data_IF_825129094952
#
_entry.id   IF_825129094952
#
_cell.length_a   1.000
_cell.length_b   1.000
_cell.length_c   1.000
_cell.angle_alpha   90.00
_cell.angle_beta   90.00
_cell.angle_gamma   90.00
#
_symmetry.space_group_name_H-M   'P 1'
#
loop_
_entity.id
_entity.type
_entity.pdbx_description
1 polymer ?
#
# COMPACT_ATOMS: atom_id res chain seq x y z
N UNK A 1 14.72 17.87 -1.96
CA UNK A 1 14.79 16.30 -2.73
C UNK A 1 15.66 15.63 -2.26
N UNK A 2 16.90 16.18 -1.77
CA UNK A 2 18.19 14.76 -1.54
C UNK A 2 17.71 14.11 -0.28
N UNK A 3 16.96 14.50 0.73
CA UNK A 3 17.12 13.84 2.01
C UNK A 3 16.03 12.61 1.66
N UNK A 4 15.05 12.70 0.72
CA UNK A 4 13.76 12.22 0.42
C UNK A 4 14.35 10.70 -0.49
N UNK A 5 15.45 11.18 -1.29
CA UNK A 5 16.35 9.98 -1.86
C UNK A 5 16.92 9.16 -0.90
N UNK A 6 17.93 9.74 -0.41
CA UNK A 6 18.50 8.93 0.46
C UNK A 6 17.35 8.05 1.51
N UNK A 7 16.41 8.90 2.08
CA UNK A 7 15.67 7.95 2.98
C UNK A 7 14.71 6.68 2.29
N UNK A 8 14.34 6.94 0.99
CA UNK A 8 14.06 6.07 0.24
C UNK A 8 14.80 4.76 -0.06
N UNK A 9 16.57 4.78 -0.20
CA UNK A 9 17.11 3.97 0.12
C UNK A 9 17.41 3.21 1.34
N UNK A 10 17.39 4.32 2.33
CA UNK A 10 18.16 3.18 3.48
C UNK A 10 16.80 2.91 4.42
N UNK A 11 15.29 3.47 4.16
CA UNK A 11 14.25 2.81 4.99
C UNK A 11 14.11 1.23 4.32
N UNK A 12 14.14 0.80 3.62
CA UNK A 12 13.97 -0.10 2.90
C UNK A 12 14.93 -1.46 3.40
N UNK A 13 16.53 -0.87 3.39
CA UNK A 13 17.62 -1.92 4.16
C UNK A 13 16.88 -1.93 5.48
N UNK A 14 16.85 -0.75 6.27
CA UNK A 14 17.08 -0.65 7.81
C UNK A 14 15.77 -1.13 8.31
N UNK A 15 14.57 -0.71 7.87
CA UNK A 15 13.64 -1.03 8.04
C UNK A 15 12.55 -2.60 7.77
N UNK A 16 12.13 -2.40 6.16
CA UNK A 16 11.44 -3.08 5.19
C UNK A 16 12.34 -4.11 5.57
N UNK A 17 13.31 -4.27 5.08
CA UNK A 17 13.94 -6.02 4.61
C UNK A 17 13.88 -7.13 6.12
N UNK A 18 14.38 -5.99 6.87
CA UNK A 18 14.58 -6.60 8.48
C UNK A 18 13.18 -7.76 8.93
N UNK A 19 11.99 -6.78 9.31
CA UNK A 19 10.96 -6.79 9.24
C UNK A 19 10.21 -8.17 7.77
N UNK A 20 10.53 -8.30 7.01
CA UNK A 20 10.19 -8.95 5.76
C UNK A 20 10.61 -10.26 5.99
N UNK A 21 12.07 -10.15 6.30
CA UNK A 21 12.75 -11.43 6.94
C UNK A 21 12.38 -12.09 7.89
N UNK A 22 11.80 -11.34 9.12
CA UNK A 22 11.59 -12.49 10.32
C UNK A 22 10.04 -12.64 10.19
N UNK A 23 8.83 -11.49 9.29
CA UNK A 23 7.64 -12.46 8.88
C UNK A 23 7.46 -13.62 7.81
N UNK A 24 8.98 -13.66 6.93
CA UNK A 24 9.07 -14.72 5.99
C UNK A 24 9.40 -16.28 7.00
N UNK A 25 10.03 -16.07 7.94
CA UNK A 25 10.86 -16.98 9.15
C UNK A 25 9.39 -17.26 9.85
N UNK A 26 8.73 -16.59 10.06
CA UNK A 26 7.48 -16.56 11.09
C UNK A 26 6.44 -17.56 10.30
N UNK A 27 6.13 -16.73 8.90
CA UNK A 27 5.10 -17.77 8.16
C UNK A 27 5.88 -19.17 7.48
N UNK A 28 6.65 -19.21 7.57
CA UNK A 28 7.00 -21.10 7.39
C UNK A 28 6.79 -21.95 8.75
N UNK A 29 7.79 -21.04 9.64
CA UNK A 29 7.47 -21.49 11.08
C UNK A 29 5.97 -22.13 11.70
N UNK A 30 5.32 -21.08 11.19
CA UNK A 30 3.83 -21.34 11.55
C UNK A 30 2.81 -20.32 10.46
N UNK A 31 2.26 -21.32 9.46
CA UNK A 31 1.58 -20.61 8.39
C UNK A 31 0.10 -20.93 8.81
N UNK A 32 -0.33 -20.00 9.68
CA UNK A 32 -2.01 -19.51 9.70
C UNK A 32 -2.56 -18.36 9.11
N UNK A 33 -3.79 -18.48 9.51
CA UNK A 33 -4.35 -17.81 9.18
C UNK A 33 -3.84 -16.53 9.80
N UNK A 34 -4.59 -14.85 9.40
CA UNK A 34 -3.71 -13.78 11.17
C UNK A 34 -2.61 -14.11 11.38
N UNK A 35 -1.53 -14.77 10.74
CA UNK A 35 -0.17 -14.94 11.07
C UNK A 35 0.29 -13.93 12.25
N UNK A 36 -0.17 -12.80 12.11
CA UNK A 36 0.77 -12.25 12.93
C UNK A 36 0.20 -11.56 13.96
N UNK A 37 -1.36 -11.78 14.50
CA UNK A 37 -2.39 -12.35 15.47
C UNK A 37 -1.57 -13.36 16.47
N UNK A 38 -1.42 -14.16 15.67
CA UNK A 38 -1.13 -16.15 16.20
C UNK A 38 0.45 -16.36 16.42
N UNK A 39 1.23 -15.11 16.06
CA UNK A 39 2.46 -15.17 16.64
C UNK A 39 2.88 -14.13 17.66
N UNK A 40 2.10 -13.36 17.63
CA UNK A 40 1.93 -12.37 18.94
C UNK A 40 1.13 -12.92 20.17
N UNK A 41 0.01 -13.83 20.40
CA UNK A 41 -0.55 -14.72 21.21
C UNK A 41 0.39 -15.53 21.71
N UNK A 42 1.76 -16.73 20.82
CA UNK A 42 2.70 -17.58 20.98
C UNK A 42 3.51 -16.59 22.21
N UNK A 43 4.00 -15.98 21.52
CA UNK A 43 5.02 -14.88 22.01
C UNK A 43 4.92 -14.30 23.46
N UNK A 44 4.01 -13.67 23.44
CA UNK A 44 3.10 -12.50 24.67
C UNK A 44 1.97 -13.27 25.36
N UNK A 45 1.57 -13.87 24.95
CA UNK A 45 -0.14 -14.74 25.48
C UNK A 45 -1.27 -13.94 24.94
N UNK A 46 -2.42 -14.36 25.41
CA UNK A 46 -3.63 -13.95 24.97
C UNK A 46 -3.92 -12.42 24.99
N UNK A 47 -3.90 -11.67 25.85
CA UNK A 47 -4.22 -10.85 25.58
C UNK A 47 -3.17 -9.17 24.96
N UNK A 48 -2.19 -9.99 24.77
CA UNK A 48 -1.45 -9.14 23.48
C UNK A 48 -1.45 -9.59 21.82
N UNK A 49 -1.51 -10.87 21.96
CA UNK A 49 -2.10 -11.51 20.86
C UNK A 49 -3.52 -11.07 20.13
N UNK A 50 -4.96 -10.71 21.27
CA UNK A 50 -5.90 -10.10 20.92
C UNK A 50 -5.65 -8.24 20.41
N UNK A 51 -5.19 -8.00 21.67
CA UNK A 51 -4.54 -6.41 21.35
C UNK A 51 -4.18 -6.31 20.10
N UNK A 52 -2.80 -6.84 19.78
CA UNK A 52 -2.65 -7.21 18.37
C UNK A 52 -3.38 -7.27 17.15
N UNK A 53 -4.13 -8.40 17.07
CA UNK A 53 -5.04 -8.68 16.33
C UNK A 53 -6.21 -7.76 16.26
N UNK A 54 -6.92 -7.54 16.97
CA UNK A 54 -8.09 -6.42 16.98
C UNK A 54 -7.39 -5.34 16.35
N UNK A 55 -6.53 -4.44 16.91
CA UNK A 55 -6.11 -3.17 16.62
C UNK A 55 -5.67 -3.04 14.77
N UNK A 56 -5.11 -4.30 14.36
CA UNK A 56 -4.50 -4.20 12.86
C UNK A 56 -5.67 -4.30 12.03
N UNK A 57 -6.28 -5.31 12.82
CA UNK A 57 -7.71 -4.96 11.77
C UNK A 57 -8.68 -4.18 12.33
N UNK A 58 -9.12 -3.17 12.83
CA UNK A 58 -9.72 -1.60 12.77
C UNK A 58 -8.85 -0.94 12.27
N UNK A 59 -7.12 -0.74 12.26
CA UNK A 59 -6.46 0.06 10.81
C UNK A 59 -6.81 -0.15 9.96
N UNK A 60 -6.73 -1.75 9.34
CA UNK A 60 -6.92 -2.02 8.26
C UNK A 60 -8.45 -1.05 7.56
N UNK A 61 -9.38 -1.63 8.16
CA UNK A 61 -10.66 -1.29 7.76
C UNK A 61 -10.57 0.33 7.88
N UNK A 62 -10.09 1.37 8.76
CA UNK A 62 -10.03 2.58 8.71
C UNK A 62 -9.36 3.47 7.69
N UNK A 63 -7.73 2.66 7.41
CA UNK A 63 -7.16 3.11 6.54
C UNK A 63 -7.42 2.71 5.25
N UNK A 64 -8.36 1.07 4.73
CA UNK A 64 -8.50 1.04 3.69
C UNK A 64 -10.15 1.81 3.40
N UNK A 65 -10.63 2.63 4.39
CA UNK A 65 -12.20 3.33 3.75
C UNK A 65 -11.24 4.88 3.42
N UNK A 66 -10.49 5.07 4.10
CA UNK A 66 -9.51 6.31 3.74
C UNK A 66 -9.37 6.17 1.96
N UNK A 67 -8.47 5.05 1.72
CA UNK A 67 -8.57 5.28 0.26
C UNK A 67 -9.48 5.16 -0.56
N UNK A 68 -10.85 4.73 -0.40
CA UNK A 68 -11.72 4.89 -1.07
C UNK A 68 -12.15 6.71 -1.40
N UNK A 69 -12.08 7.24 -0.50
CA UNK A 69 -12.24 8.80 -0.27
C UNK A 69 -11.32 9.41 -1.20
N UNK A 70 -9.67 8.97 -0.85
CA UNK A 70 -8.50 9.25 -1.57
C UNK A 70 -8.94 9.47 -3.40
N UNK A 71 -9.63 7.97 -3.62
CA UNK A 71 -9.88 8.01 -5.20
C UNK A 71 -10.89 8.90 -5.72
N UNK A 72 -11.88 9.42 -4.85
CA UNK A 72 -13.01 9.77 -5.39
C UNK A 72 -12.64 11.54 -5.14
N UNK A 73 -11.02 11.87 -4.38
CA UNK A 73 -10.62 12.96 -4.60
C UNK A 73 -10.16 13.11 -5.76
N UNK A 74 -9.68 11.96 -6.52
CA UNK A 74 -8.80 11.87 -7.79
C UNK A 74 -9.79 12.35 -8.76
N UNK A 75 -10.80 11.25 -8.95
CA UNK A 75 -11.94 11.33 -9.61
C UNK A 75 -12.75 13.19 -9.64
N UNK A 76 -13.20 13.67 -9.14
CA UNK A 76 -13.29 15.11 -8.16
C UNK A 76 -12.29 15.93 -9.14
N UNK A 77 -11.28 15.88 -9.13
CA UNK A 77 -10.46 16.26 -10.18
C UNK A 77 -10.61 16.87 -11.79
N UNK A 78 -11.24 15.64 -12.44
CA UNK A 78 -12.34 15.29 -13.97
C UNK A 78 -13.99 15.52 -13.71
N UNK A 79 -14.52 15.40 -12.83
CA UNK A 79 -16.11 15.59 -12.88
C UNK A 79 -16.03 16.50 -11.51
N UNK A 80 -16.76 17.14 -11.96
CA UNK A 80 -17.89 18.17 -10.83
C UNK A 80 -19.11 16.81 -10.18
N UNK A 81 -19.24 16.58 -8.83
CA UNK A 81 -19.73 15.91 -8.22
C UNK A 81 -20.71 16.66 -7.14
N UNK A 82 -22.18 15.98 -6.92
CA UNK A 82 -22.91 16.45 -5.73
C UNK A 82 -22.46 15.37 -4.17
N UNK A 83 -22.64 16.10 -3.22
CA UNK A 83 -22.27 15.21 -2.38
C UNK A 83 -23.16 13.79 -2.53
N UNK A 84 -24.24 14.09 -3.06
CA UNK A 84 -25.30 12.80 -2.42
C UNK A 84 -25.04 11.44 -3.54
N UNK A 85 -24.14 12.39 -4.87
CA UNK A 85 -23.22 11.66 -6.12
C UNK A 85 -22.27 10.63 -5.27
N UNK A 86 -21.81 11.23 -4.67
CA UNK A 86 -20.23 11.11 -3.90
C UNK A 86 -20.45 10.11 -3.04
N UNK A 87 -21.37 10.32 -2.30
CA UNK A 87 -22.23 9.34 -1.19
C UNK A 87 -22.28 7.83 -2.33
N UNK A 88 -23.12 7.79 -2.77
CA UNK A 88 -23.70 7.05 -3.84
C UNK A 88 -22.34 6.02 -4.60
N UNK A 89 -21.70 6.65 -5.26
CA UNK A 89 -20.28 5.94 -5.43
C UNK A 89 -19.61 5.34 -4.79
N UNK A 90 -18.90 6.02 -3.53
CA UNK A 90 -18.57 5.26 -2.31
C UNK A 90 -19.07 3.68 -1.73
N UNK A 91 -20.85 4.15 -1.92
CA UNK A 91 -21.42 3.00 -1.45
C UNK A 91 -21.22 1.99 -2.40
N UNK A 92 -21.17 2.11 -3.66
CA UNK A 92 -20.81 1.43 -5.02
C UNK A 92 -19.87 0.30 -5.03
N UNK A 93 -19.34 1.22 -4.76
CA UNK A 93 -17.19 0.95 -4.45
C UNK A 93 -17.22 -0.04 -3.66
N UNK A 94 -17.59 0.31 -2.10
CA UNK A 94 -17.49 -0.96 -1.21
C UNK A 94 -18.79 -1.95 -1.43
N UNK A 95 -19.64 -1.84 -2.08
CA UNK A 95 -20.53 -3.52 -2.15
C UNK A 95 -19.68 -3.57 -3.18
N UNK A 96 -18.85 -3.57 -4.06
CA UNK A 96 -18.43 -3.90 -5.03
C UNK A 96 -17.26 -4.65 -4.92
N UNK A 97 -16.38 -3.99 -3.99
CA UNK A 97 -15.23 -4.64 -3.59
C UNK A 97 -15.16 -5.71 -2.74
N UNK A 98 -16.59 -5.67 -1.56
CA UNK A 98 -17.31 -6.56 -0.66
C UNK A 98 -17.29 -7.68 -1.38
N UNK A 99 -18.16 -7.43 -2.17
CA UNK A 99 -18.49 -8.60 -3.58
C UNK A 99 -17.14 -9.76 -3.90
N UNK A 100 -16.55 -9.07 -4.49
CA UNK A 100 -15.16 -9.50 -4.76
C UNK A 100 -14.85 -10.37 -3.43
N UNK A 101 -14.22 -9.46 -2.20
CA UNK A 101 -13.77 -10.50 -1.73
C UNK A 101 -14.63 -11.87 -1.11
N UNK A 102 -16.07 -11.69 -1.50
CA UNK A 102 -16.95 -12.61 -0.95
C UNK A 102 -17.02 -13.88 -2.17
N UNK A 103 -15.87 -13.70 -3.04
CA UNK A 103 -16.06 -14.84 -4.05
C UNK A 103 -14.51 -15.92 -3.91
N UNK A 104 -13.82 -14.86 -3.35
CA UNK A 104 -12.49 -16.06 -2.54
C UNK A 104 -11.61 -14.94 -2.95
N UNK A 105 -10.20 -16.11 -2.53
CA UNK A 105 -9.43 -15.12 -2.64
C UNK A 105 -8.42 -15.35 -4.34
N UNK A 106 -8.51 -16.10 -5.10
CA UNK A 106 -8.04 -16.31 -6.69
C UNK A 106 -9.01 -14.88 -7.02
N UNK A 107 -9.88 -14.36 -7.26
CA UNK A 107 -10.72 -13.25 -7.12
C UNK A 107 -9.90 -11.83 -7.29
N UNK A 108 -9.88 -11.83 -5.96
CA UNK A 108 -9.05 -10.82 -5.42
C UNK A 108 -7.86 -10.80 -5.67
N UNK A 109 -6.61 -12.28 -5.67
CA UNK A 109 -5.40 -12.12 -6.06
C UNK A 109 -5.22 -11.79 -7.82
N UNK A 110 -6.44 -12.39 -8.57
CA UNK A 110 -6.58 -12.08 -10.00
C UNK A 110 -6.38 -10.23 -10.55
N UNK A 111 -7.45 -9.74 -9.20
CA UNK A 111 -7.80 -8.29 -9.73
C UNK A 111 -6.50 -7.63 -8.97
N UNK A 112 -6.01 -7.89 -7.79
CA UNK A 112 -4.94 -7.13 -7.30
C UNK A 112 -3.33 -7.20 -8.16
N UNK A 113 -3.07 -8.54 -8.94
CA UNK A 113 -1.88 -8.96 -10.01
C UNK A 113 -2.19 -7.60 -11.44
N UNK A 114 -3.23 -7.42 -11.61
CA UNK A 114 -3.54 -6.69 -12.70
C UNK A 114 -4.10 -5.25 -12.64
N UNK A 115 -3.77 -4.88 -11.33
CA UNK A 115 -3.93 -3.53 -10.57
C UNK A 115 -2.00 -3.40 -10.52
N UNK A 116 -1.54 -4.48 -10.16
CA UNK A 116 -0.39 -3.87 -9.76
C UNK A 116 0.80 -3.79 -10.83
N UNK A 117 0.17 -4.62 -12.08
CA UNK A 117 1.37 -4.35 -13.00
C UNK A 117 0.59 -3.23 -13.72
N UNK A 118 -0.52 -2.61 -14.18
CA UNK A 118 -0.81 -0.90 -14.43
C UNK A 118 0.01 -0.51 -13.85
N UNK A 119 -0.30 -0.11 -12.27
CA UNK A 119 0.81 0.84 -11.32
C UNK A 119 2.03 0.61 -11.82
N UNK A 120 2.49 -0.71 -12.00
CA UNK A 120 4.41 -1.12 -11.92
C UNK A 120 4.79 -0.39 -13.60
N UNK A 121 3.79 -0.33 -14.62
CA UNK A 121 3.88 0.17 -15.78
C UNK A 121 4.27 1.91 -16.16
N UNK A 122 2.83 2.50 -15.07
CA UNK A 122 2.67 4.02 -14.89
C UNK A 122 3.88 4.41 -14.19
N UNK A 123 4.43 3.60 -13.46
CA UNK A 123 5.81 4.21 -12.44
C UNK A 123 6.80 3.94 -13.42
N UNK A 124 6.92 3.15 -14.07
CA UNK A 124 7.91 2.82 -14.96
C UNK A 124 8.08 3.79 -16.05
N UNK A 125 7.03 3.97 -16.60
CA UNK A 125 6.80 5.78 -17.43
C UNK A 125 7.33 6.66 -16.89
N UNK A 126 7.13 7.11 -15.53
CA UNK A 126 7.21 8.13 -15.03
C UNK A 126 8.81 8.11 -14.68
N UNK A 127 9.23 7.22 -14.38
CA UNK A 127 11.12 6.97 -13.63
C UNK A 127 11.69 7.29 -15.20
N UNK A 128 11.31 6.21 -16.55
CA UNK A 128 11.74 6.28 -17.79
C UNK A 128 12.28 7.95 -18.65
N UNK A 129 10.36 8.57 -18.53
CA UNK A 129 10.45 9.82 -19.05
C UNK A 129 11.01 11.03 -17.97
N UNK A 130 10.98 10.62 -16.65
CA UNK A 130 11.68 11.97 -15.92
C UNK A 130 13.56 11.50 -15.88
N UNK A 131 13.99 10.23 -16.12
CA UNK A 131 15.54 10.24 -16.38
C UNK A 131 15.62 11.32 -17.98
N UNK A 132 15.04 10.42 -18.85
CA UNK A 132 15.33 10.93 -20.40
C UNK A 132 15.10 12.48 -20.32
N UNK A 133 14.25 13.34 -19.45
CA UNK A 133 14.41 14.60 -19.15
C UNK A 133 15.02 15.22 -18.26
N UNK A 134 16.29 15.15 -17.74
CA UNK A 134 17.32 15.69 -16.89
C UNK A 134 17.58 16.30 -17.06
N UNK A 135 17.00 17.72 -15.84
CA UNK A 135 17.26 18.79 -15.77
C UNK A 135 18.09 19.44 -14.50
N UNK A 136 17.32 18.67 -13.21
CA UNK A 136 17.60 19.65 -12.06
C UNK A 136 18.99 18.51 -11.32
N UNK A 137 19.49 18.64 -10.14
CA UNK A 137 20.43 18.15 -9.50
C UNK A 137 19.44 17.77 -8.43
N UNK A 138 19.51 16.06 -8.62
CA UNK A 138 18.34 15.81 -7.34
C UNK A 138 18.95 15.58 -5.69
N UNK A 139 20.13 16.36 -5.78
CA UNK A 139 20.24 16.25 -4.79
C UNK A 139 20.74 17.46 -3.71
N UNK A 140 20.32 18.78 -4.47
CA UNK A 140 20.40 20.01 -3.87
C UNK A 140 18.88 20.50 -4.19
N UNK A 141 18.20 21.07 -2.73
CA UNK A 141 18.94 21.00 -1.39
C UNK A 141 19.01 19.67 -1.01
N UNK A 142 19.88 19.00 -0.17
CA UNK A 142 19.63 17.73 0.89
C UNK A 142 18.75 17.91 1.68
N UNK A 143 18.92 19.04 2.67
CA UNK A 143 18.05 19.34 3.44
C UNK A 143 17.51 20.99 2.95
N UNK A 144 15.92 21.05 3.23
CA UNK A 144 15.34 22.88 2.50
C UNK A 144 15.98 23.57 3.20
N UNK A 145 15.98 24.75 2.68
CA UNK A 145 16.12 26.20 3.90
C UNK A 145 15.61 26.55 4.46
N UNK A 146 16.46 26.90 6.46
CA UNK A 146 15.02 27.11 7.16
C UNK A 146 14.60 26.46 7.78
N UNK A 147 14.67 24.52 7.25
CA UNK A 147 14.28 23.63 8.19
C UNK A 147 15.19 22.89 9.17
N UNK A 148 14.87 22.62 10.52
CA UNK A 148 15.71 22.10 11.24
C UNK A 148 16.36 20.38 11.20
N UNK A 149 17.57 19.87 10.68
CA UNK A 149 17.77 18.74 10.43
C UNK A 149 17.22 17.81 10.93
N UNK A 150 16.79 17.82 12.73
CA UNK A 150 16.26 16.60 13.30
C UNK A 150 14.81 16.68 12.83
N UNK A 151 14.21 17.66 12.47
CA UNK A 151 12.97 17.75 11.99
C UNK A 151 12.33 16.88 10.79
N UNK A 152 13.47 17.68 9.70
CA UNK A 152 13.32 16.72 8.06
C UNK A 152 13.26 15.43 8.39
N UNK A 153 14.93 15.10 9.38
CA UNK A 153 14.95 13.33 9.64
C UNK A 153 13.58 13.02 10.17
N UNK A 154 13.08 13.36 10.99
CA UNK A 154 12.21 12.61 11.92
C UNK A 154 10.78 12.53 10.90
N UNK A 155 10.22 13.52 10.47
CA UNK A 155 9.31 13.49 9.09
C UNK A 155 9.54 12.66 8.20
N UNK A 156 10.97 12.73 7.55
CA UNK A 156 11.01 11.57 6.51
C UNK A 156 11.44 10.02 6.73
N UNK A 157 11.75 10.08 8.01
CA UNK A 157 11.79 8.47 9.00
C UNK A 157 9.98 8.28 9.02
N UNK A 158 9.42 9.20 9.83
CA UNK A 158 8.15 8.76 9.59
C UNK A 158 6.97 8.31 8.63
N UNK A 159 7.02 9.30 7.57
CA UNK A 159 6.30 9.10 6.13
C UNK A 159 6.87 8.22 5.63
N UNK A 160 8.37 7.70 5.31
CA UNK A 160 8.98 6.45 4.84
C UNK A 160 8.95 5.15 5.41
N UNK A 161 8.75 5.44 7.00
CA UNK A 161 8.50 3.84 7.41
C UNK A 161 6.82 3.63 7.08
N UNK A 162 5.96 4.54 7.09
CA UNK A 162 4.51 4.29 6.53
C UNK A 162 4.87 4.07 5.02
N UNK A 163 5.54 4.66 4.45
CA UNK A 163 5.67 4.15 3.09
C UNK A 163 5.93 2.34 2.63
N UNK A 164 6.72 1.93 3.59
CA UNK A 164 7.12 0.84 3.36
C UNK A 164 6.57 -0.08 4.26
N UNK A 165 5.33 0.06 4.90
CA UNK A 165 4.65 -0.82 5.74
C UNK A 165 3.47 -1.25 4.59
N UNK A 166 3.09 -2.49 4.99
CA UNK A 166 1.92 -3.32 4.29
C UNK A 166 1.74 -4.49 3.18
N UNK A 167 3.32 -4.82 3.44
CA UNK A 167 3.71 -6.04 2.40
C UNK A 167 4.05 -7.68 3.37
N UNK A 168 3.93 -7.23 4.70
CA UNK A 168 4.00 -8.19 5.52
C UNK A 168 2.17 -8.84 5.78
N UNK A 169 1.55 -7.99 5.02
CA UNK A 169 -0.21 -8.00 5.44
C UNK A 169 -0.45 -9.71 4.22
N UNK A 170 0.61 -9.96 3.40
CA UNK A 170 0.18 -11.53 3.02
C UNK A 170 0.48 -12.53 3.29
N UNK A 171 0.96 -11.87 5.36
CA UNK A 171 1.04 -13.63 6.34
C UNK A 171 -0.69 -13.49 6.98
N UNK A 172 -1.50 -12.67 6.44
CA UNK A 172 -2.41 -13.01 7.33
C UNK A 172 -3.41 -13.77 6.55
N UNK A 173 -2.75 -14.17 5.08
CA UNK A 173 -3.34 -14.98 4.58
C UNK A 173 -2.73 -16.73 4.47
N UNK A 174 -1.90 -16.91 5.16
CA UNK A 174 -0.86 -17.77 5.42
C UNK A 174 -1.75 -19.21 5.23
N UNK A 175 -2.71 -19.20 6.04
CA UNK A 175 -3.29 -20.72 6.02
C UNK A 175 -4.35 -20.77 5.08
N UNK A 176 -4.48 -19.83 3.97
CA UNK A 176 -5.31 -20.57 2.64
C UNK A 176 -4.07 -20.67 1.29
N UNK A 177 -2.95 -20.45 1.94
CA UNK A 177 -1.45 -20.68 1.04
C UNK A 177 -1.09 -22.00 1.06
N UNK A 178 -1.32 -22.68 0.00
CA UNK A 178 -0.89 -24.40 0.19
C UNK A 178 0.47 -24.66 0.56
N UNK A 179 1.43 -23.57 -0.39
CA UNK A 179 2.57 -23.67 0.00
C UNK A 179 3.42 -22.17 0.62
N UNK A 180 3.65 -22.33 1.77
CA UNK A 180 4.22 -20.73 2.67
C UNK A 180 5.54 -20.41 2.22
N UNK A 181 6.20 -21.31 1.62
CA UNK A 181 7.31 -20.56 0.93
C UNK A 181 7.21 -19.50 -0.08
N UNK A 182 5.86 -19.81 -0.86
CA UNK A 182 5.64 -18.65 -1.68
C UNK A 182 5.96 -17.46 -1.20
N UNK A 183 5.16 -17.39 0.20
CA UNK A 183 4.67 -16.18 0.65
C UNK A 183 6.37 -15.45 0.89
N UNK A 184 6.97 -16.10 1.59
CA UNK A 184 8.34 -15.57 2.45
C UNK A 184 8.81 -15.25 0.81
N UNK A 185 9.00 -15.88 -0.17
CA UNK A 185 9.40 -15.40 -1.47
C UNK A 185 8.82 -14.11 -1.54
N UNK A 186 7.49 -14.22 -1.74
CA UNK A 186 6.80 -12.64 -2.22
C UNK A 186 6.92 -11.67 -1.28
N UNK A 187 7.46 -11.72 -0.45
CA UNK A 187 8.01 -10.72 0.51
C UNK A 187 9.03 -10.53 0.53
N UNK A 188 10.51 -11.20 0.60
CA UNK A 188 11.52 -10.72 -0.31
C UNK A 188 11.33 -10.06 -1.88
N UNK A 189 10.96 -10.80 -2.21
CA UNK A 189 10.71 -9.94 -3.94
C UNK A 189 10.25 -8.84 -4.11
N UNK A 190 9.01 -8.51 -3.07
CA UNK A 190 7.79 -7.57 -3.04
C UNK A 190 8.23 -6.37 -2.35
N UNK A 191 9.71 -6.49 -1.39
CA UNK A 191 10.43 -5.29 -0.69
C UNK A 191 11.23 -4.71 -1.91
N UNK A 192 11.79 -5.30 -2.35
CA UNK A 192 12.84 -5.08 -3.93
C UNK A 192 12.14 -4.00 -4.93
N UNK A 193 10.60 -4.60 -5.21
CA UNK A 193 10.02 -3.93 -6.52
C UNK A 193 9.39 -3.15 -5.71
N UNK A 194 9.22 -3.03 -4.44
CA UNK A 194 8.32 -1.04 -3.85
C UNK A 194 9.56 -0.50 -3.85
N UNK A 195 10.89 -0.74 -3.22
CA UNK A 195 11.51 0.16 -3.18
C UNK A 195 12.28 0.37 -4.44
N UNK A 196 12.23 0.15 -5.49
CA UNK A 196 12.42 0.28 -6.84
C UNK A 196 11.05 1.26 -7.71
N UNK A 197 10.19 1.16 -7.22
CA UNK A 197 8.92 1.92 -7.37
C UNK A 197 8.73 2.98 -7.15
N UNK A 198 9.45 2.81 -5.42
CA UNK A 198 9.40 4.66 -4.78
C UNK A 198 10.55 5.31 -5.55
N UNK A 199 11.78 4.92 -5.39
CA UNK A 199 13.13 5.22 -5.74
C UNK A 199 13.23 5.86 -7.24
N UNK A 200 12.85 5.16 -8.62
CA UNK A 200 13.11 5.29 -9.49
C UNK A 200 11.82 6.65 -9.74
N UNK A 201 10.86 6.46 -9.87
CA UNK A 201 9.75 7.30 -10.22
C UNK A 201 9.52 8.48 -9.58
N UNK A 202 9.97 8.72 -8.00
CA UNK A 202 10.85 9.92 -7.77
C UNK A 202 11.82 10.54 -8.14
N UNK A 203 13.19 9.92 -7.77
CA UNK A 203 14.11 10.17 -9.38
C UNK A 203 13.81 11.05 -10.00
N UNK A 204 13.28 10.06 -11.18
CA UNK A 204 12.82 10.66 -12.08
C UNK A 204 11.59 12.02 -12.17
N UNK A 205 10.91 11.98 -11.07
CA UNK A 205 10.15 13.44 -11.23
C UNK A 205 11.07 14.29 -10.81
N UNK A 206 11.77 14.24 -9.57
CA UNK A 206 12.68 15.83 -9.29
C UNK A 206 13.64 16.32 -9.98
N UNK A 207 14.24 14.92 -11.16
CA UNK A 207 15.65 15.67 -12.11
C UNK A 207 14.65 16.33 -13.01
N UNK A 208 13.14 16.03 -13.43
CA UNK A 208 12.82 16.55 -14.51
C UNK A 208 12.12 17.65 -14.42
N UNK A 209 11.16 17.64 -13.61
CA UNK A 209 9.95 18.59 -12.98
C UNK A 209 10.30 19.53 -12.36
N UNK A 210 10.64 20.70 -12.33
CA UNK A 210 11.05 21.10 -10.73
C UNK A 210 10.17 22.79 -10.68
N UNK A 211 9.87 23.33 -9.64
CA UNK A 211 10.66 23.21 -8.87
C UNK A 211 10.64 22.65 -7.27
N UNK A 212 11.39 21.75 -6.79
CA UNK A 212 11.17 21.02 -5.73
C UNK A 212 10.40 21.49 -4.83
N UNK A 213 9.64 23.18 -4.60
CA UNK A 213 8.89 23.44 -3.88
C UNK A 213 7.96 23.09 -3.93
N UNK A 214 7.46 22.81 -5.68
CA UNK A 214 6.11 22.70 -5.45
C UNK A 214 5.15 20.97 -5.69
N UNK A 215 6.44 20.31 -5.51
CA UNK A 215 6.30 19.02 -5.19
C UNK A 215 4.79 18.19 -4.24
N UNK A 216 4.26 17.67 -4.48
CA UNK A 216 3.05 17.42 -3.62
C UNK A 216 2.21 18.81 -3.40
N UNK A 217 2.55 19.92 -3.45
CA UNK A 217 1.38 21.28 -3.98
C UNK A 217 0.38 21.20 -5.59
N UNK A 218 1.69 21.67 -6.15
CA UNK A 218 0.91 21.57 -7.57
C UNK A 218 1.39 21.06 -8.41
N UNK A 219 2.48 20.09 -8.33
CA UNK A 219 3.63 18.88 -9.25
C UNK A 219 3.63 17.84 -8.27
N UNK A 220 2.85 16.70 -8.95
CA UNK A 220 3.00 15.13 -8.69
C UNK A 220 3.90 14.50 -10.12
N UNK A 221 3.68 12.90 -9.42
CA UNK A 221 3.70 12.56 -10.96
C UNK A 221 3.16 12.22 -12.27
N UNK A 222 1.66 12.56 -11.97
CA UNK A 222 1.11 12.76 -13.43
C UNK A 222 1.86 14.27 -14.00
N UNK A 223 2.09 15.08 -13.68
CA UNK A 223 2.87 16.49 -13.61
C UNK A 223 3.99 16.34 -14.73
N UNK A 224 5.03 15.24 -14.13
CA UNK A 224 6.51 14.41 -15.46
C UNK A 224 5.52 13.86 -16.58
N UNK A 225 4.73 13.16 -16.46
CA UNK A 225 4.06 12.54 -17.98
C UNK A 225 3.33 13.90 -18.74
N UNK A 226 2.81 14.27 -17.89
CA UNK A 226 1.80 15.62 -18.45
C UNK A 226 2.73 17.14 -19.33
N UNK A 227 4.12 16.79 -18.64
CA UNK A 227 5.24 18.38 -19.35
C UNK A 227 5.94 17.38 -20.45
N UNK A 228 6.56 16.16 -20.39
CA UNK A 228 7.28 15.82 -21.30
C UNK A 228 6.88 14.48 -22.46
N UNK A 229 5.11 14.31 -22.22
CA UNK A 229 4.37 13.74 -23.38
C UNK A 229 3.28 14.31 -23.50
N UNK A 230 2.33 14.82 -23.11
CA UNK A 230 1.50 15.60 -23.01
C UNK A 230 -0.15 15.55 -21.75
N UNK A 231 -0.62 16.35 -22.15
CA UNK A 231 -2.42 16.16 -21.45
C UNK A 231 -2.36 15.14 -21.07
N UNK A 232 -3.02 14.05 -21.99
CA UNK A 232 -3.10 12.73 -21.93
C UNK A 232 -2.62 11.67 -21.21
N UNK A 233 -0.97 11.95 -21.44
CA UNK A 233 -0.16 10.85 -20.72
C UNK A 233 -0.50 11.57 -19.13
N UNK A 234 -0.51 12.87 -18.72
CA UNK A 234 -1.04 12.90 -17.09
C UNK A 234 -1.93 12.63 -16.90
N UNK A 235 -3.10 12.39 -17.74
CA UNK A 235 -4.82 12.19 -17.53
C UNK A 235 -4.93 10.58 -17.18
N UNK A 236 -4.12 9.84 -17.93
CA UNK A 236 -3.91 8.52 -17.60
C UNK A 236 -3.09 8.22 -16.50
N UNK A 237 -1.89 8.61 -15.75
CA UNK A 237 -1.43 8.41 -14.40
C UNK A 237 -2.25 8.62 -13.79
N UNK A 238 -3.36 9.86 -13.80
CA UNK A 238 -4.32 9.94 -13.28
C UNK A 238 -5.52 8.99 -12.72
N UNK A 239 -5.90 8.50 -13.78
CA UNK A 239 -6.42 6.94 -13.68
C UNK A 239 -5.46 6.05 -12.82
N UNK A 240 -4.50 5.82 -13.24
CA UNK A 240 -3.58 4.82 -12.77
C UNK A 240 -4.16 5.10 -10.98
N UNK A 241 -3.86 6.11 -10.56
CA UNK A 241 -3.50 6.81 -9.33
C UNK A 241 -5.07 6.28 -8.84
N UNK A 242 -6.38 6.46 -8.90
CA UNK A 242 -7.40 5.76 -8.91
C UNK A 242 -7.31 4.12 -8.63
N UNK A 243 -7.16 3.87 -9.79
CA UNK A 243 -6.22 2.14 -9.42
C UNK A 243 -6.27 1.61 -8.50
N UNK A 244 -4.57 2.43 -7.94
CA UNK A 244 -4.00 2.18 -7.17
C UNK A 244 -4.55 2.44 -5.65
N UNK A 245 -5.45 3.46 -5.10
CA UNK A 245 -6.76 3.68 -3.96
C UNK A 245 -7.54 2.12 -4.16
N UNK A 246 -7.77 1.72 -5.68
CA UNK A 246 -9.16 0.55 -5.45
C UNK A 246 -8.10 -0.65 -5.23
N UNK A 247 -6.59 -0.79 -5.16
CA UNK A 247 -5.99 -2.51 -5.11
C UNK A 247 -5.71 -2.61 -3.31
N UNK A 248 -5.18 -1.12 -2.93
CA UNK A 248 -5.35 -1.35 -1.61
C UNK A 248 -6.02 -1.27 -0.61
N UNK A 249 -7.27 -0.76 -0.80
CA UNK A 249 -8.67 -1.10 -0.48
C UNK A 249 -9.34 -2.42 -0.33
N UNK A 250 -8.90 -2.83 -1.81
CA UNK A 250 -9.28 -4.61 -2.32
C UNK A 250 -8.35 -5.48 -0.86
N UNK A 251 -7.02 -5.10 -0.66
CA UNK A 251 -6.23 -5.87 -0.18
C UNK A 251 -6.92 -5.85 1.53
N UNK A 252 -6.98 -4.70 1.96
CA UNK A 252 -7.24 -3.91 3.22
C UNK A 252 -8.84 -5.35 3.57
N UNK A 253 -9.09 -4.98 3.11
CA UNK A 253 -10.54 -6.35 3.07
C UNK A 253 -10.11 -7.24 3.25
N UNK A 254 -9.62 -7.63 2.51
CA UNK A 254 -8.85 -9.31 2.46
C UNK A 254 -8.07 -9.53 3.91
N UNK A 255 -7.42 -8.75 4.04
CA UNK A 255 -6.44 -9.06 5.27
C UNK A 255 -6.97 -8.81 6.60
N UNK A 256 -7.93 -7.85 6.76
CA UNK A 256 -9.10 -7.46 7.98
C UNK A 256 -10.16 -8.44 8.60
N UNK A 257 -10.69 -8.67 7.55
CA UNK A 257 -11.32 -10.07 7.45
C UNK A 257 -10.78 -11.22 8.16
N UNK A 258 -10.16 -11.70 7.61
CA UNK A 258 -9.37 -12.94 8.11
C UNK A 258 -8.87 -12.63 9.39
N UNK A 259 -8.37 -11.33 9.79
CA UNK A 259 -7.82 -10.91 11.27
C UNK A 259 -8.97 -11.40 12.04
N UNK A 260 -10.54 -10.43 12.11
CA UNK A 260 -11.67 -10.72 12.77
C UNK A 260 -12.56 -12.35 12.89
N UNK A 261 -11.97 -13.01 11.58
CA UNK A 261 -11.92 -14.53 11.53
C UNK A 261 -12.24 -15.14 12.67
N UNK A 262 -10.23 -14.97 12.71
CA UNK A 262 -9.86 -15.96 13.39
C UNK A 262 -9.77 -15.18 15.15
N UNK A 263 -9.89 -14.39 15.26
CA UNK A 263 -10.34 -13.55 16.46
C UNK A 263 -11.92 -14.38 17.04
N UNK A 264 -12.31 -14.22 16.07
CA UNK A 264 -14.12 -14.95 16.17
C UNK A 264 -13.93 -16.56 16.36
N UNK A 265 -13.15 -17.26 16.39
CA UNK A 265 -12.64 -18.73 16.32
C UNK A 265 -12.05 -18.87 17.88
N UNK A 266 -11.62 -17.74 18.02
CA UNK A 266 -10.71 -18.00 19.55
C UNK A 266 -11.61 -17.37 20.53
N UNK A 267 -12.88 -16.90 20.06
CA UNK A 267 -14.58 -16.15 21.07
C UNK A 267 -13.60 -15.35 21.83
N UNK A 268 -12.76 -14.41 20.65
CA UNK A 268 -12.39 -12.86 21.53
C UNK A 268 -13.19 -12.15 20.81
N UNK A 269 -14.24 -12.00 19.41
CA UNK A 269 -15.16 -11.67 18.78
C UNK A 269 -16.29 -12.03 19.04
N UNK A 270 -17.10 -11.47 18.45
CA UNK A 270 -18.69 -12.47 18.26
C UNK A 270 -18.34 -13.21 17.63
N UNK A 271 -19.31 -15.08 17.93
CA UNK A 271 -19.25 -15.55 16.72
C UNK A 271 -19.10 -15.54 15.36
N UNK A 272 -20.44 -14.74 14.82
CA UNK A 272 -20.54 -14.77 13.85
C UNK A 272 -19.71 -14.36 12.82
N UNK A 273 -18.62 -13.63 13.38
CA UNK A 273 -17.19 -13.30 12.77
C UNK A 273 -16.85 -14.59 12.34
N UNK A 274 -16.67 -15.87 12.75
CA UNK A 274 -16.06 -16.87 12.71
C UNK A 274 -16.69 -18.06 11.75
N UNK A 275 -17.65 -17.45 11.25
CA UNK A 275 -18.22 -18.03 9.67
C UNK A 275 -17.73 -18.35 8.18
N UNK A 276 -17.46 -19.43 8.14
CA UNK A 276 -16.58 -19.21 6.82
C UNK A 276 -17.84 -20.43 5.50
N UNK A 277 -17.54 -19.42 4.53
CA UNK A 277 -18.92 -20.20 3.99
C UNK A 277 -17.83 -20.99 3.05
N UNK A 278 -18.62 -22.69 3.70
CA UNK A 278 -17.64 -24.10 2.89
C UNK A 278 -17.68 -24.09 1.63
N UNK A 279 -18.14 -23.37 0.47
CA UNK A 279 -17.72 -23.35 -0.66
C UNK A 279 -16.90 -22.64 -1.25
N UNK A 280 -16.18 -21.48 -0.83
CA UNK A 280 -15.57 -20.66 -1.00
C UNK A 280 -14.43 -20.36 0.11
N UNK A 281 -14.28 -20.54 1.24
CA UNK A 281 -13.47 -20.86 2.52
C UNK A 281 -12.90 -19.34 2.76
N UNK A 282 -14.61 -18.14 2.62
CA UNK A 282 -14.18 -17.00 2.80
C UNK A 282 -15.50 -16.60 3.66
#
# INVERSE_FOLDING_TARGET
>A
PGLTLILLVLIPLMWAMPIGLYCSELTNLAPVESGPYVWAKMAFGEFWGFSFGFWMSMAAYLTGSAYVVLAMDYIGLFVSMSPAMIFIIKAAIIILFTIVNLRGLQEVSILSTIFSVIILIAFAAVAFVGMANWQYNPMDPVIPQGEGVMSSWGTGIAVGVWMYCGYVTISFLGGEIENPKVISKGMKLGIVIIALSYILPTLGGIVSTGPWTEWGITIDYSSVLYQHIGPWAGAAFMIVAVIAQFAIFNASIATASRSFMVLGQDNLCPKFLSKVSPKRKV
#
